data_IF_728702540688
#
_entry.id   IF_728702540688
#
_cell.length_a   1.000
_cell.length_b   1.000
_cell.length_c   1.000
_cell.angle_alpha   90.00
_cell.angle_beta   90.00
_cell.angle_gamma   90.00
#
_symmetry.space_group_name_H-M   'P 1'
#
loop_
_entity.id
_entity.type
_entity.pdbx_description
1 polymer ?
#
# COMPACT_ATOMS: atom_id res chain seq x y z
N UNK A 1 15.57 -3.14 6.28
CA UNK A 1 14.59 -1.79 7.27
C UNK A 1 13.22 -1.09 6.62
N UNK A 2 13.39 -0.73 5.43
CA UNK A 2 12.82 0.08 4.86
C UNK A 2 11.32 -0.26 4.42
N UNK A 3 11.26 -1.81 3.57
CA UNK A 3 10.37 -2.20 3.12
C UNK A 3 9.75 -3.24 4.51
N UNK A 4 9.85 -3.80 5.47
CA UNK A 4 9.55 -4.47 6.78
C UNK A 4 8.71 -3.25 7.46
N UNK A 5 9.03 -2.27 7.67
CA UNK A 5 8.34 -1.41 8.54
C UNK A 5 7.09 -1.12 7.77
N UNK A 6 6.90 -1.01 6.46
CA UNK A 6 5.23 -0.94 5.39
C UNK A 6 4.69 -2.08 5.93
N UNK A 7 5.38 -3.36 6.23
CA UNK A 7 4.41 -4.27 6.78
C UNK A 7 4.67 -4.99 7.88
N UNK A 8 4.74 -4.05 8.95
CA UNK A 8 5.13 -4.03 10.11
C UNK A 8 3.69 -3.03 10.88
N UNK A 9 2.89 -2.39 10.20
CA UNK A 9 1.72 -1.80 10.55
C UNK A 9 0.57 -1.92 10.19
N UNK A 10 0.14 -3.41 9.51
CA UNK A 10 -1.10 -3.81 9.47
C UNK A 10 -1.55 -4.87 10.81
N UNK A 11 -2.26 -4.87 11.55
CA UNK A 11 -2.44 -5.28 12.84
C UNK A 11 -1.68 -4.53 13.64
N UNK A 12 -2.72 -3.59 14.43
CA UNK A 12 -3.84 -4.01 15.37
C UNK A 12 -5.14 -3.28 15.13
N UNK A 13 -5.72 -2.97 16.42
CA UNK A 13 -7.24 -2.10 16.38
C UNK A 13 -8.42 -2.77 15.41
N UNK A 14 -9.52 -4.09 15.60
CA UNK A 14 -10.68 -4.31 15.89
C UNK A 14 -11.18 -3.75 16.99
N UNK A 15 -11.18 -2.25 16.51
CA UNK A 15 -12.50 -1.62 17.58
C UNK A 15 -13.57 -1.12 16.99
N UNK A 16 -14.84 -2.23 16.49
CA UNK A 16 -16.31 -1.60 15.94
C UNK A 16 -17.02 -0.86 16.94
N UNK A 17 -16.52 0.71 16.54
CA UNK A 17 -17.30 1.65 16.98
C UNK A 17 -18.19 2.34 15.39
N UNK A 18 -19.50 1.80 15.42
CA UNK A 18 -20.87 2.92 14.71
C UNK A 18 -20.24 4.49 14.50
N UNK A 19 -19.85 4.51 13.25
CA UNK A 19 -20.24 6.17 13.38
C UNK A 19 -20.54 6.21 11.52
N UNK A 20 -21.34 6.37 11.36
CA UNK A 20 -22.28 6.45 9.68
C UNK A 20 -22.03 8.07 9.39
N UNK A 21 -20.57 7.80 8.58
CA UNK A 21 -20.45 8.97 8.03
C UNK A 21 -20.93 8.83 6.31
N UNK A 22 -21.48 9.20 5.83
CA UNK A 22 -21.60 9.18 4.09
C UNK A 22 -20.64 10.12 3.61
N UNK A 23 -20.30 9.14 2.77
CA UNK A 23 -19.44 10.26 1.76
C UNK A 23 -19.16 9.35 0.16
N UNK A 24 -19.59 9.77 -0.68
CA UNK A 24 -19.26 9.57 -2.37
C UNK A 24 -17.70 8.82 -2.76
N UNK A 25 -17.73 7.63 -1.71
CA UNK A 25 -16.19 7.09 -2.18
C UNK A 25 -16.22 6.04 -2.92
N UNK A 26 -15.87 6.08 -4.14
CA UNK A 26 -15.09 5.13 -5.27
C UNK A 26 -13.91 4.26 -4.98
N UNK A 27 -14.00 3.94 -3.54
CA UNK A 27 -13.09 3.44 -3.35
C UNK A 27 -13.53 1.84 -2.34
N UNK A 28 -15.17 1.98 -1.88
CA UNK A 28 -15.20 0.75 -1.16
C UNK A 28 -15.47 -0.32 -1.44
N UNK A 29 -13.72 -1.10 -1.80
CA UNK A 29 -14.70 -2.56 -1.87
C UNK A 29 -13.11 -3.62 -2.20
N UNK A 30 -11.93 -3.59 -2.09
CA UNK A 30 -10.83 -3.90 -2.59
C UNK A 30 -9.94 -4.25 -1.37
N UNK A 31 -10.42 -4.43 -0.02
CA UNK A 31 -9.60 -4.76 1.14
C UNK A 31 -8.83 -6.13 1.41
N UNK A 32 -8.48 -6.81 0.47
CA UNK A 32 -7.88 -8.39 0.18
C UNK A 32 -7.05 -8.03 -0.88
N UNK A 33 -6.46 -6.93 -1.46
CA UNK A 33 -4.68 -6.86 -1.74
C UNK A 33 -4.08 -7.07 -0.68
N UNK A 34 -3.82 -7.72 -0.07
CA UNK A 34 -2.68 -8.35 1.16
C UNK A 34 -1.74 -7.55 0.92
N UNK A 35 -0.91 -6.74 2.01
CA UNK A 35 0.18 -6.55 2.47
C UNK A 35 1.62 -7.00 1.88
N UNK A 36 1.22 -8.92 2.37
CA UNK A 36 2.06 -9.72 1.36
C UNK A 36 2.07 -9.98 -0.26
N UNK A 37 1.21 -9.87 -0.75
CA UNK A 37 1.19 -10.02 -2.22
C UNK A 37 2.25 -8.57 -2.55
N UNK A 38 2.62 -7.56 -2.27
CA UNK A 38 2.92 -6.22 -2.46
C UNK A 38 4.10 -6.51 -1.81
N UNK A 39 4.62 -7.07 -0.75
CA UNK A 39 6.08 -7.62 0.05
C UNK A 39 6.68 -8.39 -1.35
N UNK A 40 6.24 -9.34 -1.47
CA UNK A 40 6.33 -10.58 -2.61
C UNK A 40 7.43 -9.79 -4.09
N UNK A 41 5.97 -9.02 -4.22
CA UNK A 41 6.52 -8.30 -5.47
C UNK A 41 7.91 -7.10 -5.32
N UNK A 42 8.01 -6.40 -4.05
CA UNK A 42 9.03 -5.84 -4.04
C UNK A 42 10.27 -6.59 -3.86
N UNK A 43 10.03 -7.90 -3.25
CA UNK A 43 11.42 -9.13 -2.98
C UNK A 43 11.38 -9.41 -4.66
N UNK A 44 10.33 -9.92 -5.55
CA UNK A 44 10.57 -10.22 -6.46
C UNK A 44 11.17 -9.44 -7.80
N UNK A 45 11.10 -8.12 -7.87
CA UNK A 45 11.98 -7.06 -8.67
C UNK A 45 13.26 -6.61 -7.60
N UNK A 46 13.48 -7.17 -6.76
CA UNK A 46 14.59 -6.73 -6.02
C UNK A 46 14.51 -5.31 -5.49
N UNK A 47 13.63 -4.77 -5.17
CA UNK A 47 13.35 -3.49 -4.84
C UNK A 47 13.81 -2.99 -3.65
N UNK A 48 15.04 -2.21 -3.66
CA UNK A 48 15.60 -1.76 -2.03
C UNK A 48 15.01 -0.66 -1.50
N UNK A 49 15.67 -0.19 -0.16
CA UNK A 49 14.67 0.78 0.56
C UNK A 49 15.17 2.04 -0.06
N UNK A 50 15.93 2.28 -1.33
CA UNK A 50 16.23 3.37 -2.00
C UNK A 50 14.94 3.72 -3.26
N UNK A 51 15.28 2.58 -4.04
CA UNK A 51 14.53 2.44 -4.76
C UNK A 51 12.73 2.62 -4.82
N UNK A 52 12.70 2.07 -3.33
CA UNK A 52 11.24 1.88 -2.88
C UNK A 52 10.21 3.38 -2.71
N UNK A 53 11.69 4.08 -2.48
CA UNK A 53 10.99 6.22 -2.43
C UNK A 53 11.30 6.77 -3.83
N UNK A 54 11.93 5.55 -5.18
CA UNK A 54 11.75 6.04 -6.56
C UNK A 54 10.06 5.92 -7.06
N UNK A 55 9.52 4.89 -6.38
CA UNK A 55 8.44 4.11 -7.05
C UNK A 55 7.22 5.12 -7.51
N UNK A 56 6.88 5.03 -8.12
CA UNK A 56 5.25 5.62 -8.67
C UNK A 56 4.13 4.63 -8.93
N UNK A 57 2.88 5.48 -9.12
CA UNK A 57 1.78 4.86 -9.21
C UNK A 57 1.70 3.74 -10.65
N UNK A 58 2.51 4.13 -11.44
CA UNK A 58 2.93 3.98 -12.51
C UNK A 58 3.47 2.35 -12.49
N UNK A 59 4.84 2.83 -11.56
CA UNK A 59 5.41 1.29 -11.50
C UNK A 59 4.83 0.32 -11.29
N UNK A 60 3.65 0.34 -10.15
CA UNK A 60 2.71 -0.61 -9.23
C UNK A 60 1.64 -0.98 -10.21
N UNK A 61 1.29 -0.51 -11.31
CA UNK A 61 0.05 -0.66 -11.95
C UNK A 61 0.92 -1.25 -13.32
N UNK A 62 1.73 -0.79 -13.82
CA UNK A 62 2.78 -1.34 -14.97
C UNK A 62 3.63 -2.54 -14.92
N UNK A 63 4.57 -2.53 -13.73
CA UNK A 63 5.38 -3.36 -13.48
C UNK A 63 4.83 -4.45 -12.41
N UNK A 64 4.33 -4.48 -11.44
CA UNK A 64 4.21 -4.98 -10.71
C UNK A 64 2.40 -5.34 -11.24
N UNK A 65 1.58 -5.26 -12.16
CA UNK A 65 0.32 -5.20 -12.48
C UNK A 65 -0.85 -5.10 -11.61
N UNK A 66 -0.79 -4.15 -10.54
CA UNK A 66 -1.43 -3.79 -9.39
C UNK A 66 -2.58 -3.24 -10.03
N UNK A 67 -3.74 -2.99 -9.98
CA UNK A 67 -4.69 -2.33 -9.81
C UNK A 67 -5.23 -1.23 -8.73
N UNK A 68 -5.69 -0.20 -9.75
CA UNK A 68 -5.14 1.81 -9.53
C UNK A 68 -5.80 1.89 -8.37
N UNK A 69 -6.61 1.11 -7.26
CA UNK A 69 -7.16 1.06 -6.24
C UNK A 69 -6.12 0.83 -5.00
N UNK A 70 -6.01 -0.38 -5.34
CA UNK A 70 -4.65 -0.83 -4.41
C UNK A 70 -2.97 -0.23 -4.70
N UNK A 71 -2.83 -0.20 -5.75
CA UNK A 71 -1.79 1.01 -6.85
C UNK A 71 -1.21 2.37 -5.66
N UNK A 72 -2.55 3.09 -5.35
CA UNK A 72 -2.90 4.31 -5.33
C UNK A 72 -2.68 4.15 -3.12
N UNK A 73 -3.23 3.53 -2.61
CA UNK A 73 -3.46 3.30 -1.13
C UNK A 73 -1.97 2.59 -0.82
N UNK A 74 -0.94 1.86 -1.57
CA UNK A 74 0.54 1.76 -1.68
C UNK A 74 1.59 3.10 -2.01
N UNK A 75 1.28 3.55 -3.06
CA UNK A 75 1.68 5.50 -3.13
C UNK A 75 1.92 6.03 -2.15
N UNK A 76 -0.15 6.14 -1.33
CA UNK A 76 0.05 6.89 0.03
C UNK A 76 1.31 6.45 1.04
N UNK A 77 1.01 5.45 1.04
CA UNK A 77 2.13 5.04 2.56
C UNK A 77 3.67 4.95 1.83
N UNK A 78 4.52 4.70 1.23
CA UNK A 78 5.55 4.70 0.33
C UNK A 78 5.83 6.57 0.17
N UNK A 79 4.32 7.25 0.29
CA UNK A 79 4.90 9.22 0.12
C UNK A 79 4.96 9.49 1.69
N UNK A 80 4.14 8.68 2.86
CA UNK A 80 4.35 8.99 4.00
C UNK A 80 5.56 8.50 4.55
N UNK A 81 6.57 7.85 4.09
CA UNK A 81 8.00 7.48 4.42
C UNK A 81 9.34 8.62 3.90
N UNK A 82 8.78 8.93 2.68
CA UNK A 82 9.30 10.32 2.30
C UNK A 82 9.52 11.31 2.57
N UNK A 83 8.54 11.80 3.94
CA UNK A 83 8.07 12.86 3.88
C UNK A 83 8.46 12.47 5.91
N UNK A 84 9.56 11.37 6.27
CA UNK A 84 9.86 10.87 7.31
C UNK A 84 11.36 11.21 7.33
#
# INVERSE_FOLDING_TARGET
MKVQEMMSMGGDDEDAGDDRCGGDDEYGGDDEYGCQEIAEEFRAQEIDGQALLLLKEDHLMSTMNIKLGPALKIYARINMLKDS
#
